data_IF_259963954126
#
_entry.id   IF_259963954126
#
_cell.length_a   1.000
_cell.length_b   1.000
_cell.length_c   1.000
_cell.angle_alpha   90.00
_cell.angle_beta   90.00
_cell.angle_gamma   90.00
#
_symmetry.space_group_name_H-M   'P 1'
#
loop_
_entity.id
_entity.type
_entity.pdbx_description
1 polymer ?
#
# COMPACT_ATOMS: atom_id res chain seq x y z
N UNK A 1 -11.25 0.74 5.24
CA UNK A 1 -10.78 1.10 3.96
C UNK A 1 -11.27 -0.75 3.06
N UNK A 2 -11.39 -0.33 1.71
CA UNK A 2 -11.93 -0.83 0.86
C UNK A 2 -10.58 -1.11 -0.35
N UNK A 3 -10.59 -3.12 -0.53
CA UNK A 3 -9.77 -3.42 -1.47
C UNK A 3 -10.04 -3.33 -2.74
N UNK A 4 -9.56 -2.65 -3.64
CA UNK A 4 -9.82 -3.11 -5.17
C UNK A 4 -8.59 -3.66 -6.01
N UNK A 5 -9.00 -4.06 -6.85
CA UNK A 5 -7.82 -4.63 -7.61
C UNK A 5 -7.33 -3.66 -9.11
N UNK A 6 -6.17 -3.89 -9.14
CA UNK A 6 -5.35 -3.55 -10.78
C UNK A 6 -4.41 -3.91 -11.34
N UNK A 7 -4.32 -3.48 -12.72
CA UNK A 7 -3.35 -4.25 -13.11
C UNK A 7 -1.49 -4.04 -12.53
N UNK A 8 -1.04 -4.60 -12.77
CA UNK A 8 0.54 -4.17 -12.99
C UNK A 8 0.78 -2.44 -13.26
N UNK A 9 0.06 -2.42 -14.32
CA UNK A 9 0.13 -0.68 -14.59
C UNK A 9 -0.55 0.28 -13.95
N UNK A 10 -1.59 -0.25 -12.68
CA UNK A 10 -2.09 0.25 -11.89
C UNK A 10 -3.37 0.94 -12.61
N UNK A 11 -3.77 0.19 -13.28
CA UNK A 11 -5.37 0.43 -14.32
C UNK A 11 -6.08 -0.67 -13.95
N UNK A 12 -7.47 -0.11 -13.02
CA UNK A 12 -8.45 -0.57 -12.58
C UNK A 12 -9.36 -0.92 -13.69
N UNK A 13 -10.05 -2.02 -13.83
CA UNK A 13 -11.12 -2.81 -14.32
C UNK A 13 -12.36 -3.12 -13.89
N UNK A 14 -13.26 -2.89 -14.15
CA UNK A 14 -14.68 -2.87 -13.66
C UNK A 14 -15.44 -3.92 -14.06
N UNK A 15 -14.41 -5.25 -14.57
CA UNK A 15 -14.96 -6.57 -14.97
C UNK A 15 -14.92 -7.22 -13.52
N UNK A 16 -13.65 -7.27 -12.25
CA UNK A 16 -14.15 -7.71 -11.35
C UNK A 16 -13.59 -6.74 -10.17
N UNK A 17 -13.84 -5.27 -10.18
CA UNK A 17 -14.09 -4.27 -9.27
C UNK A 17 -15.75 -3.94 -9.27
N UNK A 18 -16.15 -4.02 -7.75
CA UNK A 18 -17.64 -3.87 -7.48
C UNK A 18 -17.36 -2.12 -7.68
N UNK A 19 -18.39 -1.79 -7.30
CA UNK A 19 -18.85 -0.28 -7.67
C UNK A 19 -17.80 0.58 -6.59
N UNK A 20 -16.91 1.89 -6.53
CA UNK A 20 -16.37 1.79 -5.80
C UNK A 20 -17.08 2.93 -4.75
N UNK A 21 -17.07 2.58 -3.40
CA UNK A 21 -17.93 3.19 -2.19
C UNK A 21 -17.38 5.08 -1.98
N UNK A 22 -18.17 5.85 -2.64
CA UNK A 22 -18.11 7.21 -2.10
C UNK A 22 -18.23 7.81 -0.70
N UNK A 23 -18.13 8.70 0.40
CA UNK A 23 -16.95 8.98 0.02
C UNK A 23 -15.42 8.80 0.67
N UNK A 24 -15.74 6.97 1.11
CA UNK A 24 -14.35 6.06 1.79
C UNK A 24 -13.18 5.80 0.33
N UNK A 25 -12.01 5.41 0.88
CA UNK A 25 -10.98 5.45 0.32
C UNK A 25 -11.70 4.10 -0.34
N UNK A 26 -10.73 4.09 -1.89
CA UNK A 26 -11.02 3.00 -2.72
C UNK A 26 -9.57 2.72 -3.13
N UNK A 27 -8.82 1.77 -2.52
CA UNK A 27 -7.65 1.71 -2.91
C UNK A 27 -7.72 0.07 -3.53
N UNK A 28 -6.97 0.56 -4.85
CA UNK A 28 -6.51 -0.33 -5.50
C UNK A 28 -5.08 -1.41 -5.67
N UNK A 29 -5.20 -2.18 -5.71
CA UNK A 29 -3.72 -3.20 -5.41
C UNK A 29 -3.41 -3.98 -6.69
N UNK A 30 -2.97 -4.72 -6.90
CA UNK A 30 -2.13 -5.87 -7.74
C UNK A 30 -2.91 -7.00 -7.76
N UNK A 31 -4.34 -6.96 -8.52
CA UNK A 31 -5.06 -7.83 -8.26
C UNK A 31 -5.39 -8.54 -9.48
N UNK A 32 -4.80 -8.37 -10.32
CA UNK A 32 -4.82 -9.13 -11.84
C UNK A 32 -3.59 -9.44 -12.46
N UNK A 33 -4.01 -10.81 -12.89
CA UNK A 33 -2.87 -11.64 -13.27
C UNK A 33 -1.67 -11.77 -12.09
N UNK A 34 -2.21 -11.90 -10.92
CA UNK A 34 -1.67 -12.54 -9.44
C UNK A 34 -1.19 -14.24 -10.05
N UNK A 35 0.20 -14.09 -10.31
CA UNK A 35 0.86 -15.28 -10.15
C UNK A 35 0.59 -15.99 -8.83
N UNK A 36 -0.08 -17.31 -8.78
CA UNK A 36 -0.50 -18.45 -7.57
C UNK A 36 0.48 -19.55 -7.71
N UNK A 37 0.82 -19.80 -6.40
CA UNK A 37 2.03 -21.20 -6.83
C UNK A 37 0.54 -21.75 -6.01
N UNK A 38 0.76 -22.85 -7.45
CA UNK A 38 -0.05 -23.81 -7.23
C UNK A 38 0.37 -25.00 -8.08
N UNK A 39 -0.10 -26.74 -7.93
CA UNK A 39 0.36 -27.53 -8.63
C UNK A 39 0.30 -27.70 -10.23
N UNK A 40 -0.48 -26.61 -10.69
CA UNK A 40 -0.32 -26.34 -11.77
C UNK A 40 0.71 -25.09 -11.94
N UNK A 41 1.70 -25.28 -13.13
CA UNK A 41 2.61 -24.21 -13.67
C UNK A 41 1.70 -23.29 -14.53
N UNK A 42 1.86 -21.55 -14.29
CA UNK A 42 1.81 -20.90 -15.12
C UNK A 42 0.17 -20.41 -14.78
N UNK A 43 -0.77 -21.05 -13.68
CA UNK A 43 -1.59 -20.45 -13.56
C UNK A 43 -1.45 -19.34 -12.86
N UNK A 44 -2.17 -17.25 -13.32
CA UNK A 44 -2.32 -16.48 -12.79
C UNK A 44 -4.05 -16.02 -11.86
N UNK A 45 -4.37 -15.25 -11.51
CA UNK A 45 -5.53 -14.93 -11.00
C UNK A 45 -5.62 -13.56 -10.89
N UNK A 46 -7.16 -13.34 -10.74
CA UNK A 46 -7.38 -12.27 -10.97
C UNK A 46 -8.86 -12.17 -10.27
N UNK A 47 -8.64 -10.63 -9.29
CA UNK A 47 -10.07 -9.96 -8.35
C UNK A 47 -9.62 -9.44 -7.16
N UNK A 48 -10.31 -9.09 -6.57
CA UNK A 48 -10.30 -8.34 -5.32
C UNK A 48 -9.90 -8.79 -4.39
N UNK A 49 -10.00 -10.52 -4.00
CA UNK A 49 -9.59 -11.07 -3.69
C UNK A 49 -8.23 -10.97 -3.07
N UNK A 50 -7.80 -11.11 -4.16
CA UNK A 50 -6.21 -11.26 -4.65
C UNK A 50 -5.43 -9.93 -4.34
N UNK A 51 -6.16 -8.77 -4.57
CA UNK A 51 -5.38 -7.45 -4.39
C UNK A 51 -5.50 -7.41 -2.96
N UNK A 52 -6.82 -8.10 -2.21
CA UNK A 52 -7.08 -7.85 -0.66
C UNK A 52 -5.97 -8.52 0.19
N UNK A 53 -5.27 -9.59 -0.59
CA UNK A 53 -4.29 -10.71 -0.03
C UNK A 53 -2.97 -9.73 -0.04
N UNK A 54 -2.76 -8.70 -1.61
CA UNK A 54 -1.35 -8.34 -1.75
C UNK A 54 -1.44 -6.65 -0.77
N UNK A 55 -2.63 -6.31 -0.64
CA UNK A 55 -2.97 -5.12 0.05
C UNK A 55 -2.14 -5.17 1.89
N UNK A 56 -2.87 -6.58 2.60
CA UNK A 56 -2.39 -7.47 3.85
C UNK A 56 -0.80 -7.35 3.70
N UNK A 57 -0.14 -7.98 3.11
CA UNK A 57 0.92 -8.08 2.58
C UNK A 57 1.82 -7.18 3.13
N UNK A 58 1.57 -6.14 1.81
CA UNK A 58 2.03 -4.75 2.23
C UNK A 58 2.45 -3.99 3.34
N UNK A 59 0.97 -4.20 4.04
CA UNK A 59 0.62 -3.55 5.09
C UNK A 59 1.67 -3.78 6.54
N UNK A 60 1.77 -5.28 6.27
CA UNK A 60 2.56 -6.45 7.40
C UNK A 60 4.20 -5.99 6.67
N UNK A 61 4.36 -5.95 5.54
CA UNK A 61 5.36 -5.69 5.39
C UNK A 61 5.94 -3.44 5.88
N UNK A 62 5.23 -3.14 5.78
CA UNK A 62 5.34 -1.22 6.26
C UNK A 62 5.63 -1.77 8.20
N UNK A 63 4.52 -2.89 8.65
CA UNK A 63 5.23 -2.98 9.85
C UNK A 63 5.81 -3.77 10.35
N UNK A 64 6.73 -4.63 9.29
CA UNK A 64 7.97 -5.06 9.89
C UNK A 64 9.17 -4.38 9.15
N UNK A 65 8.90 -3.42 8.36
CA UNK A 65 9.92 -2.35 8.10
C UNK A 65 10.16 -1.84 9.63
N UNK A 66 8.91 -0.80 9.94
CA UNK A 66 8.92 0.08 10.83
C UNK A 66 10.09 -1.03 12.49
N UNK A 67 9.76 -2.17 12.69
CA UNK A 67 10.32 -3.10 13.44
C UNK A 67 11.94 -3.08 13.40
N UNK A 68 11.95 -2.84 12.56
CA UNK A 68 14.21 -2.77 12.34
C UNK A 68 14.72 -1.99 12.76
N UNK A 69 16.05 -2.51 13.33
CA UNK A 69 16.73 -1.42 14.21
C UNK A 69 17.07 -0.68 13.66
N UNK A 70 17.34 0.18 12.64
CA UNK A 70 17.99 0.92 11.38
C UNK A 70 16.72 2.10 11.16
N UNK A 71 15.46 1.78 11.37
CA UNK A 71 14.36 2.81 11.02
C UNK A 71 13.91 3.61 12.30
N UNK A 72 14.57 3.55 13.45
CA UNK A 72 14.68 4.22 14.76
C UNK A 72 12.80 4.90 14.59
N UNK A 73 12.30 3.77 14.97
CA UNK A 73 10.54 4.45 14.43
C UNK A 73 9.88 4.56 16.20
N UNK A 74 9.53 5.34 16.35
CA UNK A 74 8.94 5.40 17.73
C UNK A 74 7.65 4.37 18.09
N UNK A 75 8.12 3.93 18.79
CA UNK A 75 6.64 3.40 20.17
C UNK A 75 5.25 3.18 19.48
N UNK A 76 5.05 4.60 19.67
CA UNK A 76 3.69 5.66 19.60
C UNK A 76 3.31 4.69 17.54
N UNK A 77 4.21 5.35 17.22
CA UNK A 77 3.82 5.33 15.26
C UNK A 77 4.24 4.07 15.28
N UNK A 78 4.76 3.36 15.58
CA UNK A 78 4.59 1.67 15.40
C UNK A 78 3.26 0.87 15.95
N UNK A 79 2.43 1.96 16.67
CA UNK A 79 1.19 1.48 17.12
C UNK A 79 -0.14 2.25 16.52
N UNK A 80 0.39 3.61 16.08
CA UNK A 80 -0.77 4.19 15.29
C UNK A 80 -0.48 3.15 13.60
N UNK A 81 0.36 3.32 13.21
CA UNK A 81 0.43 2.31 12.12
C UNK A 81 -0.32 1.23 11.88
N UNK A 82 -0.22 0.22 13.14
CA UNK A 82 -1.32 -0.72 13.05
C UNK A 82 -2.47 -0.53 13.54
N UNK A 83 -2.94 0.81 13.12
CA UNK A 83 -5.40 0.98 13.09
C UNK A 83 -4.88 1.18 11.54
N UNK A 84 -6.35 0.63 11.28
CA UNK A 84 -6.97 1.61 9.97
C UNK A 84 -6.61 2.74 9.65
N UNK A 85 -6.32 3.74 10.43
CA UNK A 85 -6.54 5.05 10.28
C UNK A 85 -4.90 5.29 9.73
N UNK A 86 -4.00 5.13 10.35
CA UNK A 86 -2.62 4.99 10.26
C UNK A 86 -2.34 4.41 8.85
N UNK A 87 -2.70 3.20 8.48
CA UNK A 87 -2.41 2.20 7.49
C UNK A 87 -3.46 2.88 6.13
N UNK A 88 -4.02 3.58 6.55
CA UNK A 88 -4.77 4.33 5.63
C UNK A 88 -4.08 5.69 5.04
N UNK A 89 -3.60 5.96 5.74
CA UNK A 89 -2.89 7.61 5.59
C UNK A 89 -1.51 7.11 4.68
N UNK A 90 -1.10 6.01 4.94
CA UNK A 90 0.19 5.51 4.33
C UNK A 90 0.17 5.16 3.12
N UNK A 91 -1.22 4.64 2.88
CA UNK A 91 -1.73 4.06 1.40
C UNK A 91 -2.34 5.11 0.87
N UNK A 92 -2.51 6.17 1.09
CA UNK A 92 -3.16 7.33 0.74
C UNK A 92 -1.84 7.99 -0.01
N UNK A 93 -0.59 8.14 0.66
CA UNK A 93 0.72 8.76 0.23
C UNK A 93 0.78 7.52 -1.19
N UNK A 94 0.78 5.88 -1.19
CA UNK A 94 1.39 5.58 -1.80
C UNK A 94 0.00 5.46 -3.10
N UNK A 95 -1.31 5.72 -2.78
CA UNK A 95 -2.04 6.11 -3.72
C UNK A 95 -1.90 7.73 -5.05
N UNK A 96 -1.12 8.50 -3.93
CA UNK A 96 -1.21 10.28 -4.64
C UNK A 96 -0.48 9.72 -5.88
N UNK A 97 -1.55 10.16 -7.17
CA UNK A 97 -1.38 10.77 -8.68
C UNK A 97 -1.34 9.56 -9.13
N UNK A 98 -1.80 8.24 -8.92
CA UNK A 98 -2.02 6.74 -8.81
C UNK A 98 -3.98 6.61 -9.53
N UNK A 99 -3.96 7.83 -10.03
CA UNK A 99 -5.65 7.46 -9.73
C UNK A 99 -6.62 7.00 -10.98
N UNK A 100 -7.40 6.09 -11.17
CA UNK A 100 -8.19 5.56 -12.36
C UNK A 100 -9.22 5.74 -11.99
N UNK A 101 -9.71 5.79 -12.66
CA UNK A 101 -11.40 6.56 -12.54
C UNK A 101 -11.65 6.86 -11.02
N UNK A 102 -12.29 5.97 -10.51
CA UNK A 102 -12.63 6.06 -8.78
C UNK A 102 -11.78 5.03 -7.89
N UNK A 103 -10.70 4.46 -8.73
CA UNK A 103 -9.92 4.09 -7.69
C UNK A 103 -8.51 4.83 -7.24
N UNK A 104 -7.69 4.46 -5.98
CA UNK A 104 -6.57 4.94 -5.87
C UNK A 104 -5.84 3.79 -5.71
N UNK A 105 -5.06 3.65 -7.00
CA UNK A 105 -3.83 2.90 -6.94
C UNK A 105 -2.88 2.89 -6.37
N UNK A 106 -2.47 2.08 -5.45
CA UNK A 106 -1.64 1.88 -4.72
C UNK A 106 -0.10 1.67 -5.21
N UNK A 107 0.63 2.61 -5.28
CA UNK A 107 1.93 1.97 -5.66
C UNK A 107 3.34 2.17 -4.78
N UNK A 108 3.34 0.96 -3.65
CA UNK A 108 4.07 0.93 -2.92
C UNK A 108 5.81 1.71 -3.35
N UNK A 109 6.54 1.71 -4.72
CA UNK A 109 7.75 2.54 -4.84
C UNK A 109 7.16 4.03 -4.84
N UNK A 110 6.37 4.03 -4.41
CA UNK A 110 6.32 6.15 -4.53
C UNK A 110 6.73 6.30 -3.18
N UNK A 111 6.80 5.50 -2.45
CA UNK A 111 7.68 5.82 -0.85
C UNK A 111 9.22 6.10 -0.61
N UNK A 112 9.92 4.82 -1.72
CA UNK A 112 10.61 5.80 -2.57
C UNK A 112 11.18 6.75 -2.97
N UNK A 113 10.49 6.85 -3.98
CA UNK A 113 10.48 7.94 -5.15
C UNK A 113 11.69 8.15 -6.02
N UNK A 114 12.50 8.83 -5.90
CA UNK A 114 13.60 9.24 -6.86
C UNK A 114 14.64 8.55 -5.49
N UNK A 115 14.77 7.60 -5.11
CA UNK A 115 16.16 7.18 -4.12
C UNK A 115 16.62 6.20 -4.87
N UNK A 116 17.96 6.74 -5.17
CA UNK A 116 19.31 5.49 -4.84
C UNK A 116 19.27 4.24 -4.55
N UNK A 117 18.83 3.18 -5.39
CA UNK A 117 18.73 1.47 -4.92
C UNK A 117 19.93 1.56 -4.07
N UNK A 118 21.09 1.49 -4.79
CA UNK A 118 22.60 1.66 -3.86
C UNK A 118 22.69 2.16 -2.66
N UNK A 119 22.03 3.19 -2.37
CA UNK A 119 22.17 4.09 -1.26
C UNK A 119 20.97 3.42 0.31
N UNK A 120 21.04 2.32 0.17
CA UNK A 120 20.10 1.67 1.05
C UNK A 120 19.59 2.32 2.11
N UNK A 121 20.99 2.95 3.28
CA UNK A 121 20.34 3.43 4.27
C UNK A 121 19.86 4.76 4.14
N UNK A 122 20.00 5.75 3.10
CA UNK A 122 19.11 7.31 2.61
C UNK A 122 17.63 6.88 2.31
N UNK A 123 17.80 5.68 1.53
CA UNK A 123 16.25 5.13 0.90
C UNK A 123 15.47 4.33 2.28
N UNK A 124 15.95 4.15 3.13
CA UNK A 124 15.25 3.41 4.47
C UNK A 124 14.98 5.17 5.60
N UNK A 125 15.71 5.82 5.84
CA UNK A 125 15.76 7.00 6.59
C UNK A 125 14.43 7.75 6.01
N UNK A 126 14.86 7.81 4.34
CA UNK A 126 13.71 8.07 3.42
C UNK A 126 12.04 7.66 3.24
N UNK A 127 11.83 6.36 3.36
CA UNK A 127 10.91 5.78 3.25
C UNK A 127 9.97 6.19 4.93
N UNK A 128 10.55 5.83 5.84
CA UNK A 128 10.27 6.17 7.25
C UNK A 128 9.73 7.19 7.46
N UNK A 129 10.75 8.78 7.00
CA UNK A 129 10.43 10.08 7.10
C UNK A 129 8.83 10.04 6.37
N UNK A 130 8.43 9.77 5.17
CA UNK A 130 7.37 9.78 4.67
C UNK A 130 6.25 9.27 4.96
N UNK A 131 6.35 8.01 6.14
CA UNK A 131 5.57 6.96 7.03
C UNK A 131 5.14 7.86 7.88
N UNK A 132 6.05 8.36 8.73
CA UNK A 132 6.48 9.13 10.13
C UNK A 132 5.39 10.18 9.46
N UNK A 133 5.50 11.08 8.48
CA UNK A 133 4.47 12.35 8.42
C UNK A 133 3.22 11.87 7.99
N UNK A 134 2.75 11.05 7.47
CA UNK A 134 1.49 9.99 7.45
C UNK A 134 1.21 9.71 8.69
N UNK A 135 1.56 9.04 9.44
CA UNK A 135 1.10 9.15 10.51
C UNK A 135 0.78 10.21 11.65
N UNK A 136 1.38 11.30 11.56
CA UNK A 136 1.51 12.37 12.39
C UNK A 136 0.18 13.32 11.50
N UNK A 137 -0.76 12.90 10.50
CA UNK A 137 -1.71 13.84 9.88
C UNK A 137 -2.99 12.77 10.67
N UNK A 138 -3.05 11.53 11.28
CA UNK A 138 -3.76 10.91 11.86
C UNK A 138 -3.98 11.59 13.12
N UNK A 139 -2.56 11.68 13.80
CA UNK A 139 -2.79 12.32 15.09
C UNK A 139 -3.54 13.38 15.56
N UNK A 140 -3.02 14.89 14.75
CA UNK A 140 -3.69 15.93 14.63
C UNK A 140 -5.04 15.91 13.66
N UNK A 141 -6.50 14.84 13.70
CA UNK A 141 -7.64 14.73 13.21
C UNK A 141 -8.20 14.85 14.03
N UNK A 142 -8.20 14.76 15.66
CA UNK A 142 -7.93 14.51 17.13
C UNK A 142 -8.04 15.54 18.05
#
# INVERSE_FOLDING_TARGET
MCMFACSGMGKAKNEFNPEPKRPSNNFALLGEDVPVYSHIKDKTKSGTSYATFVGAAVAALLIDFARQSDVEAEPEDVRTLKTVNGMTAVFEIMSKGGRDDNYDCVVPSKLLGNSDIKARARSRKKIWGRISVALESVDRAW
#
